data_IF_768229433032
#
_entry.id   IF_768229433032
#
_cell.length_a   1.000
_cell.length_b   1.000
_cell.length_c   1.000
_cell.angle_alpha   90.00
_cell.angle_beta   90.00
_cell.angle_gamma   90.00
#
_symmetry.space_group_name_H-M   'P 1'
#
loop_
_entity.id
_entity.type
_entity.pdbx_description
1 polymer ?
#
# COMPACT_ATOMS: atom_id res chain seq x y z
N UNK A 1 -21.21 -20.44 -1.22
CA UNK A 1 -20.50 -20.88 0.03
C UNK A 1 -20.68 -20.56 1.31
N UNK A 2 -22.06 -19.50 1.20
CA UNK A 2 -22.63 -19.02 2.86
C UNK A 2 -21.85 -18.31 3.72
N UNK A 3 -20.73 -17.46 3.04
CA UNK A 3 -20.11 -16.71 3.93
C UNK A 3 -21.05 -15.54 3.56
N UNK A 4 -21.32 -14.77 5.67
CA UNK A 4 -21.29 -13.48 5.26
C UNK A 4 -20.70 -12.30 4.15
N UNK A 5 -22.09 -11.79 3.37
CA UNK A 5 -21.76 -11.15 2.19
C UNK A 5 -21.23 -9.88 2.54
N UNK A 6 -21.18 -8.78 3.53
CA UNK A 6 -20.59 -7.69 4.47
C UNK A 6 -19.13 -8.12 4.29
N UNK A 7 -18.95 -9.37 4.85
CA UNK A 7 -17.32 -9.77 5.55
C UNK A 7 -16.44 -10.17 4.49
N UNK A 8 -17.05 -10.75 3.39
CA UNK A 8 -16.22 -10.73 2.27
C UNK A 8 -16.12 -9.64 1.27
N UNK A 9 -16.49 -8.62 1.38
CA UNK A 9 -16.77 -7.67 0.57
C UNK A 9 -15.61 -6.34 1.58
N UNK A 10 -15.75 -6.50 2.57
CA UNK A 10 -15.11 -6.12 3.27
C UNK A 10 -13.17 -6.64 3.37
N UNK A 11 -13.21 -7.85 3.52
CA UNK A 11 -12.10 -8.66 3.01
C UNK A 11 -11.61 -8.19 1.84
N UNK A 12 -12.31 -8.30 0.73
CA UNK A 12 -11.85 -7.78 -0.44
C UNK A 12 -11.38 -6.44 -0.68
N UNK A 13 -12.37 -5.71 -0.62
CA UNK A 13 -11.85 -4.17 -0.16
C UNK A 13 -10.59 -3.78 0.46
N UNK A 14 -10.29 -4.36 1.80
CA UNK A 14 -8.71 -4.31 2.80
C UNK A 14 -7.79 -5.54 1.98
N UNK A 15 -8.25 -6.79 1.62
CA UNK A 15 -6.65 -7.22 0.59
C UNK A 15 -6.38 -7.07 -0.22
N UNK A 16 -7.40 -5.97 -0.80
CA UNK A 16 -6.41 -5.48 -1.68
C UNK A 16 -5.80 -4.28 -1.87
N UNK A 17 -6.13 -3.55 -0.42
CA UNK A 17 -4.59 -2.47 -0.11
C UNK A 17 -3.37 -2.91 0.31
N UNK A 18 -3.27 -3.91 0.66
CA UNK A 18 -2.04 -5.09 0.73
C UNK A 18 -1.41 -4.89 0.32
N UNK A 19 -1.39 -5.00 -1.60
CA UNK A 19 -0.67 -4.52 -2.40
C UNK A 19 0.11 -3.60 -2.27
N UNK A 20 -0.12 -2.41 -2.03
CA UNK A 20 0.22 -1.44 -1.52
C UNK A 20 1.25 -1.23 -0.68
N UNK A 21 1.12 -2.01 -0.04
CA UNK A 21 2.46 -1.70 2.10
C UNK A 21 3.28 -3.19 1.06
N UNK A 22 2.85 -4.52 0.50
CA UNK A 22 4.04 -5.12 0.19
C UNK A 22 4.44 -4.89 -1.15
N UNK A 23 5.69 -4.79 -1.44
CA UNK A 23 6.38 -4.62 -2.60
C UNK A 23 6.43 -5.27 -3.53
N UNK A 24 6.32 -4.79 -4.92
CA UNK A 24 7.23 -3.25 -5.26
C UNK A 24 5.73 -2.42 -4.94
N UNK A 25 6.08 -1.24 -4.22
CA UNK A 25 4.69 -0.31 -4.18
C UNK A 25 5.04 0.92 -4.32
N UNK A 26 4.05 1.32 -5.37
CA UNK A 26 4.44 2.98 -6.00
C UNK A 26 4.40 3.88 -5.13
N UNK A 27 3.40 4.18 -3.76
CA UNK A 27 3.56 5.02 -3.10
C UNK A 27 4.95 5.27 -2.02
N UNK A 28 5.38 3.58 -1.71
CA UNK A 28 6.64 4.26 -1.38
C UNK A 28 8.25 4.02 -2.37
N UNK A 29 7.90 4.29 -3.90
CA UNK A 29 8.53 4.62 -4.73
C UNK A 29 8.52 6.07 -4.35
N UNK A 30 7.36 6.92 -4.59
CA UNK A 30 7.27 8.29 -4.51
C UNK A 30 7.64 8.84 -3.39
N UNK A 31 7.05 8.52 -2.16
CA UNK A 31 7.68 8.63 -0.61
C UNK A 31 9.09 8.74 -1.18
N UNK A 32 10.09 7.83 -1.51
CA UNK A 32 11.16 7.75 -1.35
C UNK A 32 11.97 8.98 -1.96
N UNK A 33 11.34 9.36 -3.45
CA UNK A 33 11.59 10.49 -4.66
C UNK A 33 11.13 11.40 -3.90
N UNK A 34 10.23 12.08 -2.89
CA UNK A 34 10.15 13.28 -2.48
C UNK A 34 10.98 13.55 -0.76
N UNK A 35 11.12 12.38 -0.54
CA UNK A 35 11.88 12.63 0.77
C UNK A 35 13.78 12.48 0.64
N UNK A 36 14.02 11.94 -0.75
CA UNK A 36 15.21 11.55 -0.91
C UNK A 36 15.15 10.42 -0.15
N UNK A 37 14.60 9.59 0.30
CA UNK A 37 15.01 8.68 1.13
C UNK A 37 15.33 6.81 0.37
N UNK A 38 15.93 6.20 0.77
CA UNK A 38 15.96 4.67 -0.29
C UNK A 38 14.54 4.02 -0.41
N UNK A 39 14.53 3.88 -1.35
CA UNK A 39 13.04 3.29 -2.00
C UNK A 39 13.38 1.77 -1.54
N UNK A 40 14.88 1.13 -1.41
CA UNK A 40 14.88 -0.37 -1.01
C UNK A 40 14.83 -0.32 0.61
N UNK A 41 15.03 0.68 1.11
CA UNK A 41 15.12 0.61 2.26
C UNK A 41 13.62 0.70 2.89
N UNK A 42 12.67 1.70 2.00
CA UNK A 42 11.13 1.55 2.02
C UNK A 42 10.42 0.28 2.02
N UNK A 43 11.04 -0.51 0.79
CA UNK A 43 10.62 -1.57 0.53
C UNK A 43 10.56 -2.56 1.69
N UNK A 44 11.81 -2.66 2.03
CA UNK A 44 12.68 -3.87 2.72
C UNK A 44 11.57 -3.53 4.71
N UNK A 45 11.43 -2.22 4.83
CA UNK A 45 10.19 -1.81 5.83
C UNK A 45 9.10 -2.30 5.71
N UNK A 46 8.76 -2.02 4.93
CA UNK A 46 7.08 -2.21 4.30
C UNK A 46 6.98 -4.40 4.35
N UNK A 47 7.70 -4.73 4.84
CA UNK A 47 7.82 -6.44 5.15
C UNK A 47 7.22 -6.46 6.32
N UNK A 48 7.81 -5.93 7.60
CA UNK A 48 7.71 -6.46 9.07
C UNK A 48 5.80 -6.16 8.99
N UNK A 49 5.71 -4.94 8.88
CA UNK A 49 4.36 -4.70 9.26
C UNK A 49 3.16 -5.44 8.23
N UNK A 50 3.82 -5.40 6.74
CA UNK A 50 2.69 -6.06 6.09
C UNK A 50 2.55 -7.66 6.22
N UNK A 51 3.63 -8.11 6.74
CA UNK A 51 2.68 -9.81 7.14
C UNK A 51 2.44 -9.63 8.37
N UNK A 52 2.59 -8.81 9.30
CA UNK A 52 2.20 -8.59 10.82
C UNK A 52 0.45 -8.66 10.10
N UNK A 53 0.19 -7.50 9.43
CA UNK A 53 -1.33 -7.11 8.94
C UNK A 53 -1.75 -8.50 8.33
N UNK A 54 -1.09 -9.03 7.33
CA UNK A 54 -1.58 -10.04 6.50
C UNK A 54 -2.06 -11.39 8.14
N UNK A 55 -1.40 -11.55 8.45
CA UNK A 55 -1.55 -12.55 10.15
C UNK A 55 -2.81 -11.94 10.92
N UNK A 56 -3.22 -10.51 11.00
CA UNK A 56 -3.99 -10.09 11.46
C UNK A 56 -5.62 -10.64 10.97
N UNK A 57 -5.51 -10.24 9.60
CA UNK A 57 -6.36 -10.72 8.38
C UNK A 57 -6.33 -12.13 8.48
N UNK A 58 -5.68 -13.13 8.37
CA UNK A 58 -5.95 -14.40 8.21
C UNK A 58 -6.49 -14.89 9.41
N UNK A 59 -6.09 -14.32 10.81
CA UNK A 59 -6.68 -15.01 12.00
C UNK A 59 -8.09 -14.50 12.35
N UNK A 60 -8.35 -13.09 11.60
CA UNK A 60 -9.83 -12.85 12.11
C UNK A 60 -10.61 -13.19 11.16
N UNK A 61 -9.97 -13.45 9.69
CA UNK A 61 -11.01 -14.14 8.68
C UNK A 61 -11.29 -16.04 9.41
N UNK A 62 -10.22 -16.56 10.10
CA UNK A 62 -10.19 -17.56 10.34
C UNK A 62 -11.34 -18.17 11.52
N UNK A 63 -11.03 -16.86 12.65
CA UNK A 63 -12.35 -16.93 13.71
C UNK A 63 -13.42 -16.33 13.00
N UNK A 64 -13.43 -15.31 12.15
CA UNK A 64 -15.30 -14.93 11.63
C UNK A 64 -15.90 -16.05 11.12
N UNK A 65 -15.43 -17.02 10.16
CA UNK A 65 -15.73 -18.10 9.09
C UNK A 65 -15.83 -18.70 10.38
N UNK A 66 -15.22 -19.28 11.36
CA UNK A 66 -15.57 -20.47 12.08
C UNK A 66 -17.12 -20.59 13.17
N UNK A 67 -17.30 -18.48 13.65
CA UNK A 67 -18.21 -18.24 14.65
C UNK A 67 -19.22 -17.59 14.17
N UNK A 68 -19.35 -17.00 12.56
CA UNK A 68 -19.97 -15.80 12.83
C UNK A 68 -20.50 -16.16 11.38
N UNK A 69 -19.20 -16.72 10.21
CA UNK A 69 -20.01 -16.86 8.83
C UNK A 69 -20.52 -17.98 8.08
N UNK A 70 -21.23 -19.09 8.80
CA UNK A 70 -22.28 -19.24 7.89
C UNK A 70 -21.53 -20.69 6.96
N UNK A 71 -20.59 -20.93 7.30
CA UNK A 71 -19.39 -21.42 6.18
C UNK A 71 -19.38 -22.93 6.50
N UNK A 72 -20.17 -23.70 5.00
CA UNK A 72 -20.03 -24.79 4.24
C UNK A 72 -18.53 -25.21 4.15
N UNK A 73 -18.02 -26.35 4.55
CA UNK A 73 -16.71 -26.94 4.51
C UNK A 73 -17.01 -27.42 2.48
N UNK A 74 -15.66 -27.12 1.72
CA UNK A 74 -15.42 -27.63 0.85
C UNK A 74 -14.44 -28.64 0.98
N UNK A 75 -14.64 -30.05 0.33
CA UNK A 75 -13.56 -31.30 0.50
C UNK A 75 -12.39 -30.09 0.05
N UNK A 76 -11.06 -31.13 0.55
CA UNK A 76 -9.86 -30.44 0.03
C UNK A 76 -9.45 -30.53 -1.76
N UNK A 77 -8.88 -29.80 -1.92
CA UNK A 77 -8.66 -29.88 -3.73
C UNK A 77 -7.06 -30.96 -3.89
N UNK A 78 -7.40 -31.98 -4.51
CA UNK A 78 -6.67 -33.03 -4.48
C UNK A 78 -5.04 -32.63 -4.71
N UNK A 79 -4.07 -33.90 -4.93
CA UNK A 79 -2.63 -32.92 -5.40
C UNK A 79 -2.45 -33.07 -6.61
N UNK A 80 -3.34 -33.58 -7.04
CA UNK A 80 -3.15 -33.53 -8.97
C UNK A 80 -3.67 -32.31 -9.22
N UNK A 81 -4.99 -31.24 -8.49
CA UNK A 81 -5.60 -29.81 -8.88
C UNK A 81 -4.41 -29.09 -8.16
N UNK A 82 -3.90 -29.22 -7.18
CA UNK A 82 -3.30 -28.51 -6.12
C UNK A 82 -1.98 -28.05 -7.56
N UNK A 83 -1.01 -29.16 -7.79
CA UNK A 83 0.08 -28.75 -8.91
C UNK A 83 -0.33 -28.65 -10.04
N UNK A 84 -1.79 -28.70 -10.68
CA UNK A 84 -2.00 -28.43 -11.73
C UNK A 84 -2.50 -26.31 -12.07
N UNK A 85 -2.78 -26.37 -10.90
CA UNK A 85 -2.45 -24.86 -10.43
C UNK A 85 -1.36 -24.13 -9.74
N UNK A 86 -0.74 -24.94 -9.40
CA UNK A 86 0.77 -24.32 -9.11
C UNK A 86 1.40 -24.07 -10.29
N UNK A 87 1.24 -24.82 -11.24
CA UNK A 87 1.99 -24.68 -12.08
C UNK A 87 1.38 -23.65 -13.44
N UNK A 88 0.40 -23.11 -13.05
CA UNK A 88 -0.22 -22.24 -14.07
C UNK A 88 0.18 -20.68 -13.03
N UNK A 89 0.27 -20.63 -11.76
CA UNK A 89 0.43 -19.52 -11.38
C UNK A 89 2.45 -19.23 -11.02
N UNK A 90 3.06 -20.40 -11.55
CA UNK A 90 4.34 -20.39 -11.42
C UNK A 90 5.20 -19.26 -12.38
N UNK A 91 4.75 -19.08 -13.53
CA UNK A 91 5.20 -17.51 -14.12
C UNK A 91 4.76 -16.22 -13.58
N UNK A 92 4.06 -16.19 -13.17
CA UNK A 92 3.64 -15.02 -12.41
C UNK A 92 4.51 -14.48 -11.19
N UNK A 93 4.89 -15.92 -10.27
CA UNK A 93 5.00 -16.33 -9.22
C UNK A 93 6.93 -15.71 -9.60
N UNK A 94 7.25 -16.48 -10.46
CA UNK A 94 8.58 -16.12 -11.26
C UNK A 94 8.82 -14.85 -11.00
N UNK A 95 7.94 -13.81 -11.97
CA UNK A 95 7.80 -12.51 -12.16
C UNK A 95 8.58 -11.94 -10.43
N UNK A 96 7.43 -11.74 -10.40
CA UNK A 96 7.74 -11.39 -8.51
C UNK A 96 9.16 -11.36 -7.86
N UNK A 97 9.73 -12.89 -8.09
CA UNK A 97 10.41 -13.33 -7.03
C UNK A 97 11.94 -12.69 -7.68
N UNK A 98 11.87 -12.86 -9.30
CA UNK A 98 12.91 -12.14 -9.66
C UNK A 98 12.99 -10.92 -9.55
N UNK A 99 12.19 -10.08 -9.72
CA UNK A 99 12.14 -8.53 -9.80
C UNK A 99 12.57 -7.85 -8.10
N UNK A 100 11.86 -8.55 -7.14
CA UNK A 100 11.83 -8.07 -5.85
C UNK A 100 13.50 -8.94 -5.16
N UNK A 101 13.52 -10.21 -5.64
CA UNK A 101 14.99 -11.39 -5.39
C UNK A 101 16.19 -10.10 -5.28
N UNK A 102 15.80 -9.68 -6.86
CA UNK A 102 17.06 -8.82 -7.44
C UNK A 102 17.24 -7.37 -7.22
N UNK A 103 16.34 -6.52 -6.19
CA UNK A 103 16.50 -5.54 -5.65
C UNK A 103 17.13 -6.14 -4.07
N UNK A 104 16.58 -6.55 -3.73
CA UNK A 104 16.92 -7.40 -2.43
C UNK A 104 18.12 -7.70 -2.51
N UNK A 105 18.83 -8.68 -2.99
CA UNK A 105 20.10 -8.77 -3.13
C UNK A 105 21.51 -7.80 -3.58
N UNK A 106 20.39 -6.73 -4.20
CA UNK A 106 21.32 -5.94 -4.84
C UNK A 106 21.96 -6.02 -6.23
N UNK A 107 20.76 -6.86 -7.17
CA UNK A 107 21.87 -6.98 -8.56
C UNK A 107 20.97 -6.29 -9.08
N UNK A 108 19.73 -5.74 -8.84
CA UNK A 108 19.53 -4.81 -10.02
C UNK A 108 18.91 -3.64 -8.77
N UNK A 109 19.01 -2.04 -9.32
CA UNK A 109 18.09 -0.77 -8.95
C UNK A 109 16.95 -0.76 -9.29
N UNK A 110 16.22 -0.47 -7.94
CA UNK A 110 14.15 -0.46 -8.54
C UNK A 110 14.08 0.24 -9.92
N UNK A 111 15.03 1.15 -10.83
CA UNK A 111 14.56 1.34 -12.49
C UNK A 111 15.25 -0.14 -12.94
N UNK A 112 16.05 -0.96 -13.07
CA UNK A 112 16.71 -2.04 -13.82
C UNK A 112 15.91 -2.98 -13.87
N UNK A 113 15.24 -2.99 -11.88
CA UNK A 113 13.96 -4.38 -11.83
C UNK A 113 13.01 -4.28 -12.78
N UNK A 114 12.65 -3.01 -13.07
CA UNK A 114 11.53 -2.18 -13.45
C UNK A 114 11.51 -2.65 -15.20
N UNK A 115 13.37 -2.71 -15.87
CA UNK A 115 13.22 -3.10 -17.31
C UNK A 115 13.46 -4.18 -17.43
N UNK A 116 14.22 -4.83 -16.41
CA UNK A 116 13.92 -6.42 -16.53
C UNK A 116 12.57 -7.31 -16.14
N UNK A 117 11.86 -6.71 -15.69
CA UNK A 117 10.29 -7.08 -14.82
C UNK A 117 9.40 -7.31 -16.79
N UNK A 118 9.50 -5.78 -17.35
CA UNK A 118 9.03 -5.86 -18.48
C UNK A 118 9.54 -6.51 -19.55
N UNK A 119 10.78 -6.72 -19.51
CA UNK A 119 11.41 -7.68 -20.57
C UNK A 119 10.82 -9.26 -20.30
N UNK A 120 10.87 -9.65 -18.75
CA UNK A 120 10.40 -11.01 -18.74
C UNK A 120 9.18 -10.81 -18.99
N UNK A 121 8.22 -10.07 -18.61
CA UNK A 121 6.76 -10.19 -18.71
C UNK A 121 6.55 -10.39 -20.42
N UNK A 122 6.80 -9.36 -21.20
CA UNK A 122 6.75 -9.85 -22.06
C UNK A 122 7.44 -10.75 -22.92
N UNK A 123 8.03 -11.55 -22.59
CA UNK A 123 8.89 -12.50 -23.22
C UNK A 123 7.94 -13.94 -22.51
N UNK A 124 7.40 -13.93 -21.37
CA UNK A 124 6.63 -14.98 -21.05
C UNK A 124 4.83 -14.18 -21.88
N UNK A 125 4.63 -13.71 -22.10
CA UNK A 125 3.39 -13.50 -22.75
C UNK A 125 3.06 -13.71 -24.01
N UNK A 126 4.59 -13.41 -24.86
CA UNK A 126 4.32 -13.60 -26.35
C UNK A 126 4.94 -14.59 -26.05
N UNK A 127 6.17 -15.54 -25.38
CA UNK A 127 6.22 -17.00 -26.10
C UNK A 127 6.01 -18.27 -25.22
N UNK A 128 5.62 -18.02 -23.76
CA UNK A 128 5.48 -19.06 -22.83
C UNK A 128 3.38 -19.09 -22.86
N UNK A 129 2.83 -17.88 -22.45
CA UNK A 129 1.66 -17.86 -22.53
C UNK A 129 1.23 -17.83 -23.89
N UNK A 130 1.65 -17.13 -25.22
CA UNK A 130 1.18 -16.62 -26.18
C UNK A 130 0.42 -16.24 -26.54
N UNK A 131 -0.46 -15.00 -25.52
CA UNK A 131 -1.38 -14.36 -25.10
C UNK A 131 -1.19 -12.88 -25.52
N UNK A 132 -0.25 -12.87 -26.42
CA UNK A 132 0.26 -10.68 -25.93
C UNK A 132 -0.23 -11.15 -27.67
N UNK A 133 -1.31 -10.19 -28.30
CA UNK A 133 -1.24 -9.70 -29.73
C UNK A 133 -1.13 -8.50 -29.93
N UNK A 134 -0.65 -7.78 -31.19
CA UNK A 134 0.21 -6.74 -31.43
C UNK A 134 -1.47 -5.32 -30.68
N UNK A 135 -2.52 -6.20 -31.08
CA UNK A 135 -3.81 -5.00 -30.00
C UNK A 135 -3.28 -5.00 -28.89
N UNK A 136 -3.55 -5.95 -28.54
CA UNK A 136 -3.08 -5.78 -26.64
C UNK A 136 -2.14 -4.86 -26.18
N UNK A 137 -0.60 -5.21 -27.31
CA UNK A 137 0.31 -4.69 -26.50
C UNK A 137 0.18 -2.93 -26.96
N UNK A 138 -0.59 -2.64 -27.98
CA UNK A 138 -0.72 -1.50 -28.19
C UNK A 138 -1.58 -0.62 -27.01
N UNK A 139 -2.59 -1.72 -26.78
CA UNK A 139 -3.39 -0.56 -25.90
C UNK A 139 -2.97 -0.69 -24.31
N UNK A 140 -2.17 -1.92 -23.58
CA UNK A 140 -1.30 -2.13 -23.07
C UNK A 140 -0.28 -0.30 -22.88
N UNK A 141 0.50 -0.31 -23.69
CA UNK A 141 1.31 0.93 -24.09
C UNK A 141 0.59 2.22 -24.11
N UNK A 142 -0.24 2.44 -24.57
CA UNK A 142 -1.15 3.33 -24.64
C UNK A 142 -1.41 3.60 -22.74
N UNK A 143 -2.36 3.08 -22.56
CA UNK A 143 -2.61 3.11 -21.00
C UNK A 143 -1.42 3.06 -20.31
N UNK A 144 -0.01 2.59 -20.25
CA UNK A 144 1.10 2.87 -19.23
C UNK A 144 1.93 4.38 -19.45
N UNK A 145 1.39 4.75 -20.68
CA UNK A 145 1.99 6.38 -21.43
C UNK A 145 0.55 6.80 -20.64
N UNK A 146 -0.36 6.94 -20.61
CA UNK A 146 -1.05 7.55 -20.15
C UNK A 146 -1.36 7.92 -18.33
N UNK A 147 -0.94 6.81 -17.79
CA UNK A 147 -0.74 6.37 -16.56
C UNK A 147 0.53 7.36 -15.69
N UNK A 148 1.34 6.63 -16.89
CA UNK A 148 3.13 7.57 -16.71
C UNK A 148 2.88 9.12 -16.82
N UNK A 149 2.42 9.33 -17.53
CA UNK A 149 1.93 11.19 -17.90
C UNK A 149 1.61 11.47 -16.88
N UNK A 150 0.06 11.37 -16.21
CA UNK A 150 -0.45 11.83 -15.24
C UNK A 150 -0.11 11.66 -13.66
N UNK A 151 0.90 10.71 -13.89
CA UNK A 151 1.95 10.73 -12.45
C UNK A 151 2.94 11.52 -12.77
N UNK A 152 3.33 11.78 -13.95
CA UNK A 152 4.75 12.81 -13.56
C UNK A 152 4.30 14.11 -13.78
N UNK A 153 2.93 14.54 -13.77
CA UNK A 153 2.59 16.06 -14.00
C UNK A 153 1.92 16.19 -12.57
N UNK A 154 1.43 14.97 -11.73
CA UNK A 154 0.98 15.16 -10.52
C UNK A 154 2.22 15.63 -9.37
N UNK A 155 3.54 14.79 -9.49
CA UNK A 155 4.74 15.00 -9.29
C UNK A 155 5.36 16.21 -9.62
N UNK A 156 5.39 16.67 -10.87
CA UNK A 156 5.93 17.81 -11.41
C UNK A 156 5.30 19.18 -10.12
N UNK A 157 3.56 18.77 -10.23
CA UNK A 157 2.77 20.04 -9.50
C UNK A 157 3.08 19.44 -7.78
N UNK A 158 3.18 18.79 -7.33
CA UNK A 158 3.71 18.70 -6.15
C UNK A 158 5.17 19.10 -5.57
N UNK A 159 6.30 18.83 -6.33
CA UNK A 159 7.71 19.75 -6.54
C UNK A 159 7.28 21.20 -6.33
N UNK A 160 6.78 21.82 -7.23
CA UNK A 160 6.33 22.94 -7.19
C UNK A 160 5.43 23.76 -5.96
N UNK A 161 4.41 23.03 -5.74
CA UNK A 161 3.93 23.30 -4.17
C UNK A 161 5.19 23.31 -3.39
N UNK A 162 6.33 21.66 -2.88
CA UNK A 162 6.69 21.84 -2.19
C UNK A 162 7.79 22.48 -1.90
N UNK A 163 8.12 23.25 -2.97
CA UNK A 163 9.36 24.51 -3.07
C UNK A 163 8.54 25.70 -2.64
N UNK A 164 7.48 26.15 -3.09
CA UNK A 164 6.69 27.58 -2.64
C UNK A 164 6.44 26.97 -1.31
N UNK A 165 5.73 26.19 -0.52
CA UNK A 165 5.40 26.38 0.83
C UNK A 165 6.85 25.99 1.77
N UNK A 166 8.43 26.01 0.91
CA UNK A 166 9.60 25.79 1.84
C UNK A 166 10.07 27.09 1.67
N UNK A 167 9.85 27.58 0.40
CA UNK A 167 9.71 29.50 0.29
C UNK A 167 8.70 30.19 1.03
N UNK A 168 7.78 29.96 1.50
CA UNK A 168 7.06 30.49 2.92
C UNK A 168 7.23 30.27 4.23
N UNK A 169 8.17 29.32 3.82
CA UNK A 169 8.41 28.87 5.59
C UNK A 169 7.49 28.20 6.46
N UNK A 170 6.44 27.59 5.84
CA UNK A 170 5.46 26.96 6.42
C UNK A 170 5.75 25.84 6.78
N UNK A 171 6.78 24.91 6.72
CA UNK A 171 7.37 23.32 7.43
C UNK A 171 7.70 24.11 8.85
N UNK A 172 8.29 24.98 8.68
CA UNK A 172 9.16 24.75 9.84
C UNK A 172 7.89 26.10 11.11
N UNK A 173 6.72 26.97 10.04
CA UNK A 173 6.14 27.19 11.09
C UNK A 173 5.04 26.26 11.69
N UNK A 174 4.99 25.70 11.17
CA UNK A 174 3.94 24.10 11.41
C UNK A 174 4.81 23.49 12.35
N UNK A 175 5.81 23.28 12.06
CA UNK A 175 6.53 22.31 13.20
C UNK A 175 7.05 23.59 14.47
N UNK A 176 7.61 24.63 14.47
CA UNK A 176 7.55 25.28 15.78
C UNK A 176 6.19 25.34 16.46
N UNK A 177 4.74 25.47 15.66
CA UNK A 177 3.93 25.50 15.89
C UNK A 177 3.56 23.91 17.08
N UNK A 178 4.21 23.33 16.65
CA UNK A 178 3.44 22.04 17.17
C UNK A 178 4.54 21.69 18.26
N UNK A 179 5.51 21.98 18.04
CA UNK A 179 6.64 21.89 19.22
C UNK A 179 6.22 22.96 20.68
N UNK A 180 5.54 23.82 20.48
CA UNK A 180 5.21 24.88 21.14
C UNK A 180 3.57 24.03 21.84
N UNK A 181 3.02 23.56 20.58
CA UNK A 181 1.74 23.41 21.29
C UNK A 181 1.44 21.42 21.90
N UNK A 182 2.59 20.96 21.02
CA UNK A 182 2.14 19.27 21.21
C UNK A 182 3.74 18.84 21.88
N UNK A 183 3.68 18.47 22.98
CA UNK A 183 4.90 17.91 24.06
C UNK A 183 4.66 16.66 23.82
N UNK A 184 3.85 16.19 22.91
CA UNK A 184 4.08 14.49 23.09
C UNK A 184 4.40 13.84 21.55
N UNK A 185 5.07 13.34 21.39
CA UNK A 185 4.98 12.20 19.93
C UNK A 185 3.95 11.61 19.78
N UNK A 186 3.05 10.49 21.21
CA UNK A 186 1.99 9.92 20.68
C UNK A 186 0.89 11.02 20.08
N UNK A 187 0.67 12.28 20.79
CA UNK A 187 -0.63 13.39 20.42
C UNK A 187 -0.33 13.76 18.86
N UNK A 188 1.19 14.17 18.62
CA UNK A 188 1.46 14.53 17.42
C UNK A 188 1.17 13.23 16.34
N UNK A 189 1.30 11.84 16.57
CA UNK A 189 1.10 11.02 16.21
C UNK A 189 -0.55 10.52 15.87
N UNK A 190 -0.91 11.03 16.89
CA UNK A 190 -2.82 10.87 16.70
C UNK A 190 -3.49 11.60 15.96
N UNK A 191 -2.87 12.62 15.81
CA UNK A 191 -3.46 14.07 15.17
C UNK A 191 -3.08 14.03 13.77
N UNK A 192 -1.91 13.24 13.20
CA UNK A 192 -1.24 13.24 12.14
C UNK A 192 -1.96 11.75 11.28
N UNK A 193 -2.63 10.85 12.32
CA UNK A 193 -3.83 9.83 11.79
C UNK A 193 -5.08 10.27 11.44
N UNK A 194 -5.20 11.12 12.70
CA UNK A 194 -6.91 11.94 12.29
C UNK A 194 -6.94 12.43 10.72
N UNK A 195 -6.31 13.72 10.38
CA UNK A 195 -5.75 14.18 9.56
C UNK A 195 -5.56 13.61 8.21
N UNK A 196 -4.44 12.85 8.25
CA UNK A 196 -4.85 11.68 7.05
C UNK A 196 -5.84 11.05 7.22
N UNK A 197 -6.79 10.37 8.04
CA UNK A 197 -8.20 9.90 7.65
C UNK A 197 -8.96 10.60 6.92
N UNK A 198 -9.01 12.16 7.37
CA UNK A 198 -9.83 13.27 6.68
C UNK A 198 -9.72 13.48 5.76
N UNK A 199 -8.49 14.05 5.57
CA UNK A 199 -7.88 13.68 3.92
C UNK A 199 -7.91 12.98 2.94
N UNK A 200 -7.93 11.81 3.23
CA UNK A 200 -8.39 10.38 2.66
C UNK A 200 -9.92 10.25 2.15
N UNK A 201 -10.74 10.95 2.86
CA UNK A 201 -12.08 11.65 2.21
C UNK A 201 -12.13 11.98 0.85
N UNK A 202 -11.16 13.02 0.90
CA UNK A 202 -10.91 13.57 -0.71
C UNK A 202 -9.82 13.34 -1.41
N UNK A 203 -9.12 12.89 -0.95
CA UNK A 203 -7.68 12.84 -1.99
C UNK A 203 -7.25 11.36 -2.41
N UNK A 204 -6.71 11.15 -3.25
CA UNK A 204 -6.34 9.95 -3.82
C UNK A 204 -4.85 9.79 -3.21
N UNK A 205 -4.21 8.06 -3.00
CA UNK A 205 -3.04 7.87 -2.45
C UNK A 205 -1.98 8.55 -2.91
N UNK A 206 -1.47 8.78 -3.85
CA UNK A 206 -0.11 9.53 -4.48
C UNK A 206 -0.36 11.16 -4.40
N UNK A 207 -1.67 11.43 -4.67
CA UNK A 207 -1.71 13.32 -4.10
C UNK A 207 -1.59 13.38 -2.54
N UNK A 208 -2.28 12.44 -1.94
CA UNK A 208 -1.91 12.83 -0.03
C UNK A 208 -0.46 12.33 0.17
N UNK A 209 0.16 10.99 -0.30
CA UNK A 209 1.80 11.19 -0.13
C UNK A 209 2.67 12.81 -0.53
N UNK A 210 2.29 13.09 -1.82
CA UNK A 210 3.06 13.95 -2.46
C UNK A 210 2.74 15.76 -1.57
N UNK A 211 1.46 15.73 -0.84
CA UNK A 211 1.09 17.17 -0.61
C UNK A 211 1.52 16.81 1.22
N UNK A 212 1.29 16.02 1.68
CA UNK A 212 1.64 15.97 3.16
C UNK A 212 3.19 15.46 3.78
N UNK A 213 3.64 14.60 2.93
CA UNK A 213 4.92 14.26 3.24
C UNK A 213 6.23 15.86 3.28
N UNK A 214 5.66 16.37 2.33
CA UNK A 214 6.74 17.57 2.70
C UNK A 214 6.09 18.76 3.65
N UNK A 215 4.98 18.68 3.95
CA UNK A 215 4.32 19.57 5.60
C UNK A 215 5.06 18.66 6.36
N UNK A 216 4.68 17.57 6.90
CA UNK A 216 4.43 16.70 8.22
C UNK A 216 5.85 16.26 8.24
N UNK A 217 6.88 15.54 7.28
CA UNK A 217 8.07 14.65 7.99
C UNK A 217 8.83 16.00 8.68
N UNK A 218 8.88 17.11 8.31
CA UNK A 218 9.71 17.91 8.78
C UNK A 218 9.69 17.84 10.83
N UNK A 219 8.43 18.22 10.75
CA UNK A 219 7.48 17.97 12.10
C UNK A 219 7.62 16.77 13.17
N UNK A 220 7.74 15.74 11.75
CA UNK A 220 8.35 13.73 12.32
C UNK A 220 9.21 14.04 12.96
N UNK A 221 10.44 14.39 12.18
CA UNK A 221 11.85 14.00 12.37
C UNK A 221 11.78 15.32 13.67
N UNK A 222 11.71 16.47 13.58
CA UNK A 222 11.57 16.77 14.95
C UNK A 222 11.04 16.24 16.48
N UNK A 223 9.88 15.36 15.80
CA UNK A 223 9.31 14.61 17.13
C UNK A 223 10.23 12.92 17.60
N UNK A 224 11.34 12.80 16.41
CA UNK A 224 12.50 11.92 16.93
C UNK A 224 12.01 10.46 16.11
N UNK A 225 11.00 10.90 14.88
CA UNK A 225 10.25 9.85 14.47
C UNK A 225 11.75 9.32 12.72
N UNK A 226 11.51 8.23 13.03
CA UNK A 226 12.63 7.84 11.19
C UNK A 226 11.68 8.39 10.11
N UNK A 227 12.63 8.61 9.08
CA UNK A 227 11.97 8.96 7.69
C UNK A 227 11.18 7.97 7.32
N UNK A 228 12.27 6.32 7.37
CA UNK A 228 11.25 5.14 6.48
C UNK A 228 10.78 4.68 7.54
N UNK A 229 10.55 4.86 8.67
CA UNK A 229 9.53 4.42 9.80
C UNK A 229 8.37 5.28 9.07
N UNK A 230 8.43 6.80 9.03
CA UNK A 230 7.12 7.68 8.89
C UNK A 230 6.47 7.49 7.50
N UNK A 231 7.70 6.78 6.38
CA UNK A 231 6.89 6.30 5.11
C UNK A 231 6.33 5.37 5.57
N UNK A 232 6.55 4.45 5.96
CA UNK A 232 5.83 2.77 6.27
C UNK A 232 4.12 3.12 6.53
N UNK A 233 4.48 4.32 7.88
CA UNK A 233 3.17 4.99 8.79
C UNK A 233 2.09 5.88 7.17
N UNK A 234 3.31 6.37 6.81
CA UNK A 234 2.01 6.83 5.28
C UNK A 234 1.25 5.66 4.88
N UNK A 235 2.33 4.92 4.58
CA UNK A 235 1.50 4.02 3.63
C UNK A 235 0.37 3.64 4.14
N UNK A 236 0.26 2.92 5.02
CA UNK A 236 -0.64 2.13 5.95
C UNK A 236 -2.15 3.38 6.41
N UNK A 237 -1.97 4.18 6.30
CA UNK A 237 -2.55 5.71 6.64
C UNK A 237 -3.57 5.91 5.21
N UNK A 238 -2.40 6.05 4.37
CA UNK A 238 -3.31 6.52 2.62
C UNK A 238 -3.89 4.93 2.48
N UNK A 239 -3.52 3.77 3.07
CA UNK A 239 -4.45 2.25 2.44
C UNK A 239 -5.77 2.70 3.56
N UNK A 240 -5.85 3.20 4.61
CA UNK A 240 -7.13 3.08 5.59
C UNK A 240 -7.88 3.89 4.52
N UNK A 241 -7.64 5.53 4.23
CA UNK A 241 -8.32 5.87 3.42
C UNK A 241 -9.11 5.52 2.27
N UNK A 242 -8.25 4.69 1.58
CA UNK A 242 -8.54 3.94 0.55
C UNK A 242 -10.20 3.22 0.52
N UNK A 243 -10.16 2.52 1.79
CA UNK A 243 -11.53 1.81 2.11
C UNK A 243 -12.06 2.24 3.76
N UNK A 244 -11.97 3.95 3.77
CA UNK A 244 -12.75 4.77 4.59
C UNK A 244 -13.82 5.30 3.86
N UNK A 245 -15.25 5.38 4.53
CA UNK A 245 -16.63 6.10 3.68
C UNK A 245 -15.63 7.20 4.10
N UNK A 246 -16.83 8.35 3.35
CA UNK A 246 -17.70 8.16 1.97
C UNK A 246 -16.75 8.00 0.50
N UNK A 247 -15.59 8.32 0.43
CA UNK A 247 -15.22 8.04 -0.62
C UNK A 247 -14.59 6.75 -1.16
N UNK A 248 -13.26 6.61 0.12
CA UNK A 248 -12.73 5.01 -0.28
C UNK A 248 -13.02 4.26 -1.56
N UNK A 249 -11.94 4.82 -2.16
CA UNK A 249 -12.15 4.35 -4.06
C UNK A 249 -12.24 2.86 -3.89
N UNK A 250 -11.37 1.93 -3.18
CA UNK A 250 -11.19 0.80 -3.41
C UNK A 250 -13.02 -0.08 -2.98
N UNK A 251 -13.71 0.86 -2.14
CA UNK A 251 -15.17 0.41 -1.64
C UNK A 251 -15.97 0.76 -2.84
N UNK A 252 -15.48 1.55 -4.29
CA UNK A 252 -16.68 1.57 -5.21
C UNK A 252 -16.64 0.77 -6.22
N UNK A 253 -15.15 0.04 -5.92
CA UNK A 253 -14.36 -0.88 -7.13
C UNK A 253 -15.38 -2.48 -6.64
N UNK A 254 -15.19 -2.53 -5.14
CA UNK A 254 -16.00 -3.88 -4.64
C UNK A 254 -17.44 -3.19 -4.72
N UNK A 255 -18.25 -2.38 -4.69
CA UNK A 255 -19.53 -1.94 -4.92
C UNK A 255 -19.92 -2.30 -6.37
N UNK A 256 -18.68 -1.97 -7.33
CA UNK A 256 -19.57 -1.92 -9.08
C UNK A 256 -19.23 -3.60 -9.43
N UNK A 257 -18.13 -4.33 -8.68
CA UNK A 257 -17.72 -5.79 -8.97
C UNK A 257 -19.42 -6.43 -8.21
N UNK A 258 -19.52 -6.23 -7.51
CA UNK A 258 -20.47 -6.82 -6.27
C UNK A 258 -21.59 -6.31 -6.94
N UNK A 259 -22.31 -5.48 -7.62
CA UNK A 259 -23.22 -5.28 -7.53
C UNK A 259 -24.18 -4.75 -6.31
N UNK A 260 -23.57 -3.97 -5.35
CA UNK A 260 -24.22 -4.13 -3.99
C UNK A 260 -24.17 -2.84 -3.61
N UNK A 261 -24.68 -2.28 -2.33
CA UNK A 261 -24.68 -0.97 -1.72
C UNK A 261 -23.81 -0.71 -1.36
N UNK A 262 -22.85 0.76 -1.29
CA UNK A 262 -21.60 0.57 -0.17
C UNK A 262 -22.40 0.81 0.42
N UNK A 263 -23.20 1.23 1.26
CA UNK A 263 -23.40 0.64 2.98
C UNK A 263 -22.68 -0.87 3.51
N UNK A 264 -23.30 -1.57 2.73
CA UNK A 264 -22.60 -3.19 2.84
C UNK A 264 -21.46 -3.51 3.28
N UNK A 265 -20.66 -2.88 2.06
CA UNK A 265 -18.93 -2.59 1.89
C UNK A 265 -18.64 -2.24 2.89
N UNK A 266 -19.15 -0.99 3.13
CA UNK A 266 -18.90 0.19 4.61
C UNK A 266 -18.66 -0.43 5.90
N UNK A 267 -19.93 -1.54 6.07
CA UNK A 267 -19.68 -2.21 7.03
C UNK A 267 -18.78 -3.17 6.91
N UNK A 268 -18.59 -4.16 6.13
CA UNK A 268 -17.69 -4.89 6.00
C UNK A 268 -16.47 -4.19 6.10
N UNK A 269 -15.69 -3.34 5.94
CA UNK A 269 -14.33 -3.09 6.18
C UNK A 269 -13.94 -2.48 7.30
N UNK A 270 -15.07 -2.28 8.43
CA UNK A 270 -14.50 -1.35 9.88
C UNK A 270 -13.23 -2.56 10.49
N UNK A 271 -14.02 -3.79 10.38
CA UNK A 271 -12.71 -4.46 11.49
C UNK A 271 -11.39 -4.34 10.78
N UNK A 272 -11.66 -4.33 9.53
CA UNK A 272 -10.21 -4.29 8.89
C UNK A 272 -9.47 -3.03 9.32
N UNK A 273 -9.78 -2.06 8.94
CA UNK A 273 -9.37 -0.49 9.69
C UNK A 273 -9.30 -0.60 10.60
N UNK A 274 -9.78 -1.16 12.17
CA UNK A 274 -9.42 -1.15 13.12
C UNK A 274 -8.30 -2.28 13.49
N UNK A 275 -7.94 -2.89 12.29
CA UNK A 275 -6.61 -3.71 12.28
C UNK A 275 -5.33 -3.34 11.82
N UNK A 276 -5.64 -2.22 11.00
CA UNK A 276 -4.68 -1.43 10.39
C UNK A 276 -4.64 -0.47 11.41
N UNK A 277 -5.43 0.15 11.96
CA UNK A 277 -5.07 1.05 12.70
C UNK A 277 -4.34 0.69 14.22
N UNK A 278 -4.82 -0.45 14.36
CA UNK A 278 -3.65 -1.70 15.48
C UNK A 278 -2.52 -1.35 15.02
N UNK A 279 -2.62 -2.05 13.85
CA UNK A 279 -0.58 -2.25 13.25
C UNK A 279 0.17 -0.73 13.41
N UNK A 280 -0.58 0.21 12.98
CA UNK A 280 0.30 1.58 13.00
C UNK A 280 0.45 1.71 14.78
N UNK A 281 -0.47 1.37 15.81
CA UNK A 281 -0.21 1.52 16.62
C UNK A 281 1.04 0.55 17.48
N UNK A 282 0.91 -0.76 17.25
CA UNK A 282 2.14 -1.71 17.45
C UNK A 282 3.45 -1.00 16.66
N UNK A 283 3.42 -0.52 15.46
CA UNK A 283 4.47 0.10 15.23
C UNK A 283 4.72 1.40 16.02
N UNK A 284 4.18 2.02 16.57
CA UNK A 284 4.55 3.05 17.60
C UNK A 284 5.37 2.49 18.72
N UNK A 285 4.45 1.42 19.29
CA UNK A 285 5.02 1.05 20.65
C UNK A 285 6.49 0.17 20.01
N UNK A 286 6.14 -0.57 19.07
CA UNK A 286 7.88 -1.58 18.22
C UNK A 286 8.05 -0.97 17.06
N UNK A 287 8.93 0.05 17.23
CA UNK A 287 9.45 0.33 15.93
C UNK A 287 10.29 -0.28 15.30
N UNK A 288 10.62 -0.92 15.60
CA UNK A 288 11.51 -2.62 14.65
C UNK A 288 10.95 -3.42 14.03
N UNK A 289 9.28 -3.02 13.91
CA UNK A 289 8.55 -4.15 13.48
C UNK A 289 8.66 -3.80 11.87
N UNK A 290 8.93 -2.55 11.66
CA UNK A 290 9.36 -1.71 10.39
C UNK A 290 10.79 -1.22 10.30
N UNK A 291 11.47 -1.66 11.11
CA UNK A 291 13.12 -0.49 10.79
C UNK A 291 13.80 -2.07 11.37
N UNK A 292 13.64 -3.05 11.81
CA UNK A 292 14.50 -4.22 11.59
C UNK A 292 15.02 -4.46 10.57
N UNK A 293 14.16 -5.23 9.54
CA UNK A 293 14.95 -5.19 8.26
C UNK A 293 15.94 -4.91 7.27
N UNK A 294 15.14 -3.38 7.58
CA UNK A 294 16.17 -2.33 6.85
C UNK A 294 17.66 -2.24 7.51
N UNK A 295 17.56 -1.56 8.58
CA UNK A 295 19.03 -1.54 9.33
C UNK A 295 19.60 -2.83 10.42
N UNK A 296 19.03 -3.62 10.35
CA UNK A 296 19.64 -4.57 11.46
C UNK A 296 19.51 -6.43 11.10
N UNK A 297 19.61 -6.43 9.59
CA UNK A 297 19.16 -7.78 8.87
C UNK A 297 20.60 -7.38 7.50
#
# INVERSE_FOLDING_TARGET
>A
RGYNKNFVYGLLAAGGTLGILIPPSLPMIVYGFVTEESVISLFLAGIGPGIFLITLFIIFSIIYSKYFGGYKRVPPASWKERKKYLIKVLPTLTLAVLILGGIYTGVFTPTEAAAVGFSLALFLTTILLRSLTLAVFKKALFESMVTTAAILVIIAGAKIFGKAIALYRIPQDISMFIEATIQSKAVFMITVCLILVAMGLVFETLSMVLIMVPVLLPAAMGMGVDPIWFGIFMVIMVECALITPPVGLNLYVIQSVAKTQLGEVAKGVVPFLIMMIFTVFVMYIWPDLALYIPFKL
#
